data_IF_454572555130
#
_entry.id   IF_454572555130
#
_cell.length_a   1.000
_cell.length_b   1.000
_cell.length_c   1.000
_cell.angle_alpha   90.00
_cell.angle_beta   90.00
_cell.angle_gamma   90.00
#
_symmetry.space_group_name_H-M   'P 1'
#
loop_
_entity.id
_entity.type
_entity.pdbx_description
1 polymer ?
#
# COMPACT_ATOMS: atom_id res chain seq x y z
N UNK A 1 -10.87 3.09 9.35
CA UNK A 1 -10.05 4.24 9.41
C UNK A 1 -10.12 4.99 10.96
N UNK A 2 -11.34 5.14 11.09
CA UNK A 2 -11.46 5.86 12.50
C UNK A 2 -11.00 5.69 14.00
N UNK A 3 -10.73 4.36 14.20
CA UNK A 3 -9.89 3.62 15.09
C UNK A 3 -8.21 4.00 15.07
N UNK A 4 -8.35 3.77 13.83
CA UNK A 4 -6.30 4.43 14.10
C UNK A 4 -6.47 5.82 14.40
N UNK A 5 -7.35 6.58 13.86
CA UNK A 5 -7.31 7.83 13.58
C UNK A 5 -7.43 8.74 15.64
N UNK A 6 -8.71 7.81 16.33
CA UNK A 6 -8.80 7.91 17.71
C UNK A 6 -7.74 7.70 18.39
N UNK A 7 -7.02 6.40 18.36
CA UNK A 7 -6.09 5.91 19.52
C UNK A 7 -4.73 5.83 19.01
N UNK A 8 -4.66 6.41 17.81
CA UNK A 8 -3.20 6.10 16.61
C UNK A 8 -2.73 4.88 16.89
N UNK A 9 -1.72 4.46 15.78
CA UNK A 9 -1.52 3.05 14.92
C UNK A 9 -0.87 2.18 16.42
N UNK A 10 -0.15 2.54 17.52
CA UNK A 10 0.42 1.60 18.02
C UNK A 10 -0.52 1.11 19.00
N UNK A 11 -1.59 1.86 19.39
CA UNK A 11 -2.80 1.65 20.50
C UNK A 11 -3.38 0.21 20.03
N UNK A 12 -3.50 1.11 18.53
CA UNK A 12 -5.01 0.18 17.73
C UNK A 12 -4.15 -1.16 17.45
N UNK A 13 -2.93 -1.57 17.18
CA UNK A 13 -1.86 -2.97 16.88
C UNK A 13 -1.80 -3.40 18.16
N UNK A 14 -2.04 -2.54 19.78
CA UNK A 14 -1.99 -3.18 20.77
C UNK A 14 -3.17 -4.12 20.77
N UNK A 15 -4.67 -3.32 20.69
CA UNK A 15 -5.55 -3.81 21.13
C UNK A 15 -5.53 -4.80 20.65
N UNK A 16 -5.70 -4.86 19.05
CA UNK A 16 -5.96 -5.99 18.20
C UNK A 16 -5.28 -7.15 18.58
N UNK A 17 -3.42 -7.50 18.77
CA UNK A 17 -2.64 -8.13 19.10
C UNK A 17 -3.22 -9.09 20.57
N UNK A 18 -3.84 -7.75 21.12
CA UNK A 18 -4.21 -8.44 22.56
C UNK A 18 -5.61 -9.13 22.43
N UNK A 19 -6.34 -8.84 21.53
CA UNK A 19 -7.81 -9.59 21.66
C UNK A 19 -7.25 -11.07 20.15
N UNK A 20 -6.34 -10.90 19.32
CA UNK A 20 -6.22 -12.19 18.61
C UNK A 20 -5.30 -13.00 19.42
N UNK A 21 -4.22 -13.04 19.53
CA UNK A 21 -3.41 -13.38 20.21
C UNK A 21 -3.60 -14.18 21.71
N UNK A 22 -2.75 -15.45 22.34
CA UNK A 22 -2.42 -15.43 23.68
C UNK A 22 -1.82 -14.55 24.35
N UNK A 23 -1.81 -14.43 25.90
CA UNK A 23 -0.86 -13.72 26.11
C UNK A 23 0.52 -13.71 26.46
N UNK A 24 1.00 -15.16 26.25
CA UNK A 24 2.47 -15.12 25.74
C UNK A 24 2.86 -14.58 24.99
N UNK A 25 1.79 -15.42 23.87
CA UNK A 25 2.05 -14.94 22.27
C UNK A 25 2.53 -13.61 22.15
N UNK A 26 0.97 -12.67 22.44
CA UNK A 26 1.15 -10.96 22.05
C UNK A 26 2.29 -10.49 23.40
N UNK A 27 2.91 -10.67 24.68
CA UNK A 27 3.73 -10.25 25.03
C UNK A 27 5.29 -10.48 23.89
N UNK A 28 5.57 -11.67 23.73
CA UNK A 28 6.85 -12.13 22.64
C UNK A 28 6.48 -11.42 21.75
N UNK A 29 5.12 -11.02 20.83
CA UNK A 29 4.73 -10.22 19.64
C UNK A 29 5.58 -8.67 20.13
N UNK A 30 5.51 -7.88 21.35
CA UNK A 30 6.00 -6.50 21.18
C UNK A 30 6.84 -6.74 22.31
N UNK A 31 7.83 -7.50 22.32
CA UNK A 31 8.97 -7.60 23.11
C UNK A 31 9.89 -7.83 21.65
N UNK A 32 9.54 -8.38 20.79
CA UNK A 32 10.12 -8.38 19.59
C UNK A 32 10.46 -7.19 18.51
N UNK A 33 8.73 -6.69 18.26
CA UNK A 33 8.63 -5.30 17.73
C UNK A 33 9.60 -3.86 18.92
N UNK A 34 9.33 -4.15 20.18
CA UNK A 34 10.43 -3.24 20.76
C UNK A 34 12.41 -3.31 20.14
N UNK A 35 12.24 -4.68 20.43
CA UNK A 35 14.08 -5.13 19.89
C UNK A 35 14.38 -4.64 18.54
N UNK A 36 13.22 -4.59 17.83
CA UNK A 36 13.52 -4.12 15.88
C UNK A 36 13.60 -3.08 16.01
N UNK A 37 12.79 -2.38 16.55
CA UNK A 37 12.71 -0.69 16.56
C UNK A 37 13.91 0.27 16.83
N UNK A 38 14.31 -0.76 18.12
CA UNK A 38 15.76 -0.08 18.72
C UNK A 38 16.70 -0.17 17.60
N UNK A 39 16.66 -1.50 17.15
CA UNK A 39 17.20 -2.08 16.13
C UNK A 39 17.78 -1.09 14.74
N UNK A 40 16.99 -0.60 14.44
CA UNK A 40 16.81 0.39 13.38
C UNK A 40 16.59 1.43 13.64
N UNK A 41 16.14 2.46 14.81
CA UNK A 41 16.69 3.57 15.42
C UNK A 41 18.01 3.70 15.27
N UNK A 42 18.72 2.72 15.95
CA UNK A 42 20.56 2.54 15.56
C UNK A 42 20.93 2.79 14.53
N UNK A 43 20.34 2.61 13.00
CA UNK A 43 20.66 2.05 12.27
C UNK A 43 20.52 3.62 11.66
N UNK A 44 19.27 4.24 12.10
CA UNK A 44 18.56 5.24 11.03
C UNK A 44 18.14 6.48 12.42
N UNK A 45 18.80 7.23 12.73
CA UNK A 45 18.24 8.53 14.15
C UNK A 45 16.89 8.82 13.38
N UNK A 46 16.29 9.07 12.27
CA UNK A 46 15.40 9.45 11.55
C UNK A 46 14.15 8.39 11.51
N UNK A 47 14.35 7.19 11.68
CA UNK A 47 13.50 6.15 12.32
C UNK A 47 12.55 6.08 13.30
N UNK A 48 11.42 6.16 13.07
CA UNK A 48 9.99 6.23 14.05
C UNK A 48 9.40 4.74 13.52
N UNK A 49 8.89 4.53 14.53
CA UNK A 49 8.62 3.20 14.69
C UNK A 49 7.26 2.96 14.63
N UNK A 50 6.67 4.12 15.01
CA UNK A 50 5.03 4.67 14.21
C UNK A 50 5.47 5.89 13.82
N UNK A 51 5.56 5.95 12.35
CA UNK A 51 4.91 6.95 11.56
C UNK A 51 3.67 7.65 12.00
N UNK A 52 3.57 8.98 12.91
CA UNK A 52 2.49 9.79 12.18
C UNK A 52 1.26 9.86 11.09
N UNK A 53 0.63 8.97 10.90
CA UNK A 53 -0.27 9.13 9.47
C UNK A 53 -1.14 10.48 10.48
N UNK A 54 -1.13 11.04 9.39
CA UNK A 54 -1.93 12.75 10.06
C UNK A 54 -3.37 12.82 8.54
N UNK A 55 -4.26 13.81 9.17
CA UNK A 55 -5.22 13.69 7.81
C UNK A 55 -4.71 14.51 6.71
N UNK A 56 -3.76 15.60 6.41
CA UNK A 56 -2.80 15.65 5.55
C UNK A 56 -2.16 14.84 4.75
N UNK A 57 -1.57 13.78 5.17
CA UNK A 57 -1.22 12.60 4.56
C UNK A 57 -2.39 11.80 3.39
N UNK A 58 -3.30 12.05 3.51
CA UNK A 58 -4.45 11.84 2.63
C UNK A 58 -4.76 13.10 1.96
N UNK A 59 -4.80 14.08 2.46
CA UNK A 59 -5.57 14.99 1.49
C UNK A 59 -5.25 15.25 -0.32
N UNK A 60 -3.81 14.17 -0.57
CA UNK A 60 -3.43 14.23 -1.98
C UNK A 60 -3.44 13.05 -2.07
N UNK A 61 -3.87 12.07 -2.07
CA UNK A 61 -3.73 10.48 -2.74
C UNK A 61 -3.56 10.68 -4.21
N UNK A 62 -4.23 10.89 -4.62
CA UNK A 62 -4.23 11.12 -5.93
C UNK A 62 -3.26 11.52 -6.81
N UNK A 63 -2.72 10.15 -7.89
CA UNK A 63 -1.55 10.53 -8.87
C UNK A 63 -1.26 11.86 -9.11
N UNK A 64 -0.30 12.61 -9.39
CA UNK A 64 -0.46 14.00 -9.87
C UNK A 64 -0.49 13.70 -11.66
N UNK A 65 -1.47 14.92 -12.15
CA UNK A 65 -1.56 14.81 -13.44
C UNK A 65 -0.97 14.60 -14.35
N UNK A 66 0.50 15.65 -14.07
CA UNK A 66 1.74 15.03 -14.66
C UNK A 66 2.38 13.88 -15.11
N UNK A 67 2.55 13.08 -14.77
CA UNK A 67 2.89 11.65 -13.67
C UNK A 67 2.10 10.51 -14.89
N UNK A 68 2.90 10.30 -15.97
CA UNK A 68 2.37 9.18 -17.07
C UNK A 68 1.90 7.64 -16.07
N UNK A 69 0.74 7.44 -16.28
CA UNK A 69 0.37 6.34 -14.86
C UNK A 69 -0.42 4.84 -16.23
N UNK A 70 0.11 4.04 -16.06
CA UNK A 70 -0.16 2.50 -16.43
C UNK A 70 -0.81 1.26 -16.05
N UNK A 71 -2.09 1.43 -16.27
CA UNK A 71 -3.02 0.35 -14.91
C UNK A 71 -3.29 -0.80 -16.04
N UNK A 72 -2.35 -1.58 -15.87
CA UNK A 72 -2.91 -3.26 -16.23
C UNK A 72 -4.16 -3.55 -15.21
N UNK A 73 -5.11 -3.83 -15.86
CA UNK A 73 -6.45 -4.47 -15.22
C UNK A 73 -7.49 -5.68 -15.55
N UNK A 74 -8.16 -5.90 -14.85
CA UNK A 74 -9.11 -7.28 -15.43
C UNK A 74 -9.94 -5.92 -15.69
N UNK A 75 -10.73 -7.02 -16.98
CA UNK A 75 -11.85 -6.28 -18.19
C UNK A 75 -13.12 -5.78 -16.80
N UNK A 76 -13.29 -6.47 -15.95
CA UNK A 76 -14.72 -6.37 -14.89
C UNK A 76 -14.23 -5.08 -13.86
N UNK A 77 -12.81 -5.01 -13.40
CA UNK A 77 -12.32 -3.52 -12.60
C UNK A 77 -12.07 -2.23 -13.62
N UNK A 78 -12.42 -2.33 -14.69
CA UNK A 78 -12.72 -1.12 -15.59
C UNK A 78 -13.13 0.63 -14.83
N UNK A 79 -14.45 0.11 -13.94
CA UNK A 79 -15.22 1.26 -13.38
C UNK A 79 -14.33 1.43 -12.07
N UNK A 80 -13.67 0.73 -11.46
CA UNK A 80 -13.02 0.88 -10.32
C UNK A 80 -11.75 1.33 -10.19
N UNK A 81 -11.07 1.38 -11.56
CA UNK A 81 -9.52 2.14 -11.70
C UNK A 81 -9.81 3.58 -12.32
N UNK A 82 -10.91 3.84 -13.08
CA UNK A 82 -11.44 4.96 -13.77
C UNK A 82 -11.81 6.16 -12.86
N UNK A 83 -12.44 5.03 -11.30
CA UNK A 83 -12.64 6.01 -10.04
C UNK A 83 -11.78 6.44 -8.98
N UNK A 84 -10.89 5.48 -8.81
CA UNK A 84 -9.10 5.83 -8.12
C UNK A 84 -8.58 6.85 -7.89
N UNK A 85 -8.11 6.38 -7.52
CA UNK A 85 -6.90 7.80 -6.62
C UNK A 85 -5.24 7.67 -8.34
N UNK A 86 -5.34 6.78 -8.82
CA UNK A 86 -4.78 6.32 -9.55
C UNK A 86 -4.81 6.65 -11.11
N UNK A 87 -6.04 7.17 -11.34
CA UNK A 87 -6.68 8.17 -12.18
C UNK A 87 -6.57 9.83 -12.75
N UNK A 88 -5.74 9.64 -13.91
CA UNK A 88 -5.16 11.14 -14.24
C UNK A 88 -5.81 10.93 -15.64
N UNK A 89 -5.28 12.57 -15.79
CA UNK A 89 -5.52 12.42 -17.62
C UNK A 89 -4.44 11.92 -18.81
N UNK A 90 -3.46 11.85 -17.70
CA UNK A 90 -2.38 11.38 -18.15
C UNK A 90 -2.87 9.46 -17.92
N UNK A 91 -3.62 8.93 -17.53
CA UNK A 91 -3.54 7.49 -17.34
C UNK A 91 -3.93 6.96 -18.52
N UNK A 92 -3.50 5.95 -19.03
CA UNK A 92 -3.63 4.59 -19.96
C UNK A 92 -4.46 3.39 -19.81
N UNK A 93 -5.19 3.27 -19.67
CA UNK A 93 -6.15 1.82 -19.31
C UNK A 93 -5.76 0.57 -20.12
N UNK A 94 -5.09 -0.16 -19.55
CA UNK A 94 -4.98 -1.55 -20.43
C UNK A 94 -5.87 -2.51 -19.82
N UNK A 95 -6.47 -3.05 -20.67
CA UNK A 95 -7.37 -4.01 -20.33
C UNK A 95 -7.04 -5.28 -20.45
N UNK A 96 -6.64 -6.07 -19.09
CA UNK A 96 -6.26 -7.61 -19.54
C UNK A 96 -7.74 -8.29 -19.39
N UNK A 97 -7.58 -9.90 -19.78
CA UNK A 97 -8.44 -10.99 -19.41
C UNK A 97 -8.95 -11.18 -18.09
N UNK A 98 -9.90 -11.78 -17.74
CA UNK A 98 -10.37 -12.11 -16.53
C UNK A 98 -9.59 -12.76 -15.36
N UNK A 99 -8.24 -13.01 -15.73
CA UNK A 99 -7.25 -13.81 -14.63
C UNK A 99 -6.53 -12.94 -13.64
N UNK A 100 -7.15 -13.02 -12.44
CA UNK A 100 -6.85 -12.15 -11.43
C UNK A 100 -5.00 -11.98 -11.14
N UNK A 101 -4.48 -12.73 -11.24
CA UNK A 101 -2.93 -11.99 -11.68
C UNK A 101 -2.59 -12.29 -13.31
N UNK A 102 -2.37 -10.86 -13.49
CA UNK A 102 -2.27 -10.16 -15.07
C UNK A 102 -0.55 -10.94 -15.31
N UNK A 103 0.14 -10.31 -14.38
CA UNK A 103 0.88 -10.41 -14.61
C UNK A 103 2.06 -11.67 -14.47
N UNK A 104 0.85 -12.98 -14.50
CA UNK A 104 1.34 -14.33 -14.84
C UNK A 104 0.54 -14.85 -16.52
N UNK A 105 -0.61 -14.08 -16.74
CA UNK A 105 -1.86 -14.53 -18.00
C UNK A 105 -1.02 -13.88 -18.66
N UNK A 106 -0.68 -12.54 -18.44
CA UNK A 106 -0.87 -11.65 -19.89
C UNK A 106 0.90 -10.99 -19.62
N UNK A 107 1.51 -11.92 -19.38
CA UNK A 107 3.01 -11.24 -19.03
C UNK A 107 3.92 -11.04 -19.94
N UNK A 108 3.34 -11.67 -21.11
CA UNK A 108 4.02 -11.47 -22.06
C UNK A 108 3.88 -9.61 -23.07
N UNK A 109 2.31 -9.57 -22.84
CA UNK A 109 1.76 -8.32 -23.20
C UNK A 109 2.25 -7.40 -22.36
N UNK A 110 1.94 -7.34 -20.95
CA UNK A 110 2.59 -6.30 -19.91
C UNK A 110 3.87 -5.97 -20.16
N UNK A 111 5.04 -6.87 -20.93
CA UNK A 111 6.05 -6.61 -20.91
C UNK A 111 6.09 -6.19 -21.94
N UNK A 112 5.19 -6.43 -23.68
CA UNK A 112 5.65 -5.57 -24.42
C UNK A 112 5.28 -4.39 -24.51
N UNK A 113 4.31 -4.45 -23.70
CA UNK A 113 3.24 -2.30 -23.77
C UNK A 113 5.10 -1.86 -22.93
N UNK A 114 5.27 -2.36 -21.66
CA UNK A 114 6.40 -1.22 -20.88
C UNK A 114 7.64 -1.29 -21.47
N UNK A 115 7.74 -2.01 -22.72
CA UNK A 115 9.09 -1.89 -24.04
C UNK A 115 8.56 -0.78 -25.01
N UNK A 116 7.39 -0.69 -25.58
CA UNK A 116 7.03 0.09 -26.54
C UNK A 116 6.76 1.83 -25.48
N UNK A 117 6.49 2.17 -24.37
CA UNK A 117 6.79 2.96 -23.40
C UNK A 117 8.39 3.41 -23.25
N UNK A 118 8.50 2.68 -23.09
CA UNK A 118 10.92 3.06 -23.11
C UNK A 118 11.33 3.42 -24.36
N UNK A 119 10.53 3.40 -25.50
CA UNK A 119 11.20 3.90 -26.76
C UNK A 119 11.13 5.27 -27.32
#
# INVERSE_FOLDING_TARGET
MRLIDECGPELYFKNLTQATFSPETNKKIWELMQEKGLELENQDPEFQISGEITEEDFENLSIESHVPVFIFCQTYREKEYRESEYWTSNTKLILGRNHHYLQWSESEKIAAIIRELSE
#
